data_IF_593615050758
#
_entry.id   IF_593615050758
#
_cell.length_a   1.000
_cell.length_b   1.000
_cell.length_c   1.000
_cell.angle_alpha   90.00
_cell.angle_beta   90.00
_cell.angle_gamma   90.00
#
_symmetry.space_group_name_H-M   'P 1'
#
loop_
_entity.id
_entity.type
_entity.pdbx_description
1 polymer ?
#
# COMPACT_ATOMS: atom_id res chain seq x y z
N UNK A 1 8.47 2.76 -5.32
CA UNK A 1 9.51 2.39 -3.82
C UNK A 1 10.18 3.60 -3.25
N UNK A 2 10.24 4.81 -3.50
CA UNK A 2 10.72 6.18 -2.80
C UNK A 2 10.16 6.66 -1.38
N UNK A 3 8.76 6.08 -1.36
CA UNK A 3 8.29 6.33 -0.03
C UNK A 3 8.83 7.07 0.98
N UNK A 4 9.47 5.53 1.90
CA UNK A 4 9.83 5.83 3.14
C UNK A 4 11.16 6.45 2.78
N UNK A 5 11.89 7.23 2.02
CA UNK A 5 12.86 8.45 1.41
C UNK A 5 12.50 9.57 2.02
N UNK A 6 10.69 10.03 1.57
CA UNK A 6 10.13 11.02 1.95
C UNK A 6 9.78 11.35 3.47
N UNK A 7 9.93 10.41 3.93
CA UNK A 7 9.14 10.46 5.45
C UNK A 7 9.99 10.55 6.79
N UNK A 8 9.49 11.46 7.84
CA UNK A 8 10.52 11.03 8.69
C UNK A 8 10.63 10.33 8.93
N UNK A 9 10.68 9.64 10.65
CA UNK A 9 11.19 8.38 10.95
C UNK A 9 9.84 7.74 11.72
N UNK A 10 8.71 8.74 12.04
CA UNK A 10 7.48 8.51 12.23
C UNK A 10 6.36 8.79 11.50
N UNK A 11 6.86 8.93 10.14
CA UNK A 11 6.23 9.32 9.30
C UNK A 11 5.17 8.12 8.75
N UNK A 12 4.02 8.58 8.48
CA UNK A 12 3.01 7.45 7.60
C UNK A 12 2.86 7.64 5.94
N UNK A 13 2.48 6.71 5.13
CA UNK A 13 1.97 6.94 3.96
C UNK A 13 0.01 6.79 4.41
N UNK A 14 -0.45 7.66 3.68
CA UNK A 14 -1.55 7.11 3.48
C UNK A 14 -2.20 7.31 2.19
N UNK A 15 -2.83 6.28 1.65
CA UNK A 15 -2.89 5.87 0.31
C UNK A 15 -4.34 5.23 -0.16
N UNK A 16 -4.89 5.75 -1.02
CA UNK A 16 -6.23 5.65 -1.52
C UNK A 16 -6.35 4.59 -2.79
N UNK A 17 -7.32 3.58 -2.99
CA UNK A 17 -7.10 2.53 -3.50
C UNK A 17 -8.38 2.51 -4.42
N UNK A 18 -9.25 2.80 -3.95
CA UNK A 18 -10.93 3.22 -3.72
C UNK A 18 -11.47 1.44 -4.23
N UNK A 19 -11.87 1.08 -5.03
CA UNK A 19 -12.45 -0.74 -5.59
C UNK A 19 -11.42 -1.50 -5.43
N UNK A 20 -9.86 -1.07 -5.71
CA UNK A 20 -8.87 -2.35 -5.57
C UNK A 20 -8.84 -2.66 -4.20
N UNK A 21 -9.37 -2.33 -3.58
CA UNK A 21 -8.64 -2.90 -2.23
C UNK A 21 -8.38 -4.78 -2.21
N UNK A 22 -10.11 -5.01 -2.42
CA UNK A 22 -9.63 -6.53 -2.63
C UNK A 22 -8.38 -7.24 -3.46
N UNK A 23 -8.30 -6.47 -4.46
CA UNK A 23 -6.90 -7.20 -5.50
C UNK A 23 -6.10 -6.91 -4.93
N UNK A 24 -6.03 -5.74 -4.31
CA UNK A 24 -4.78 -4.92 -3.82
C UNK A 24 -3.89 -6.51 -2.34
N UNK A 25 -4.89 -6.65 -1.64
CA UNK A 25 -4.76 -7.47 -0.33
C UNK A 25 -4.57 -8.86 -1.14
N UNK A 26 -4.95 -9.58 -2.58
CA UNK A 26 -4.54 -10.59 -3.30
C UNK A 26 -3.15 -10.63 -3.46
N UNK A 27 -2.68 -9.59 -3.92
CA UNK A 27 -1.62 -9.14 -5.04
C UNK A 27 -0.20 -9.30 -3.61
N UNK A 28 -0.89 -8.24 -2.21
CA UNK A 28 0.39 -8.39 -1.27
C UNK A 28 -0.10 -8.89 -0.32
N UNK A 29 -0.62 -10.00 0.63
CA UNK A 29 -0.86 -10.65 1.28
C UNK A 29 0.07 -11.00 2.40
N UNK A 30 0.94 -10.31 2.25
CA UNK A 30 2.08 -10.04 3.45
C UNK A 30 1.96 -8.80 4.25
N UNK A 31 1.58 -7.67 3.35
CA UNK A 31 1.77 -5.99 3.52
C UNK A 31 0.82 -6.03 4.76
N UNK A 32 0.64 -5.33 6.05
CA UNK A 32 0.22 -4.84 7.14
C UNK A 32 -0.72 -3.83 6.62
N UNK A 33 -1.45 -3.84 5.82
CA UNK A 33 -2.34 -2.49 5.41
C UNK A 33 -3.14 -2.11 6.68
N UNK A 34 -3.04 -0.88 7.01
CA UNK A 34 -4.20 -0.17 8.36
C UNK A 34 -5.21 0.63 7.33
N UNK A 35 -6.48 -0.41 7.01
CA UNK A 35 -7.50 0.25 6.43
C UNK A 35 -8.25 1.39 7.20
N UNK A 36 -8.39 2.40 6.61
CA UNK A 36 -8.97 3.37 7.81
C UNK A 36 -10.72 3.70 7.17
N UNK A 37 -11.63 3.23 8.54
CA UNK A 37 -12.93 3.29 8.40
C UNK A 37 -12.81 5.04 8.64
N UNK A 38 -14.04 5.44 7.34
CA UNK A 38 -14.42 6.45 7.53
C UNK A 38 -16.34 6.45 8.00
N UNK A 39 -16.61 8.20 9.08
CA UNK A 39 -17.81 7.97 9.61
C UNK A 39 -19.17 8.30 8.32
N UNK A 40 -18.61 8.89 7.27
CA UNK A 40 -19.54 9.06 6.03
C UNK A 40 -19.70 7.97 5.32
N UNK A 41 -18.77 7.13 5.35
CA UNK A 41 -18.88 6.25 4.41
C UNK A 41 -17.67 6.53 3.44
N UNK A 42 -17.47 5.76 2.50
CA UNK A 42 -15.94 5.43 1.87
C UNK A 42 -15.28 4.45 2.41
N UNK A 43 -14.29 3.74 1.37
CA UNK A 43 -13.38 2.58 1.65
C UNK A 43 -11.67 2.86 0.89
N UNK A 44 -11.38 1.78 0.73
CA UNK A 44 -10.14 1.64 0.20
C UNK A 44 -8.65 2.92 0.58
N UNK A 45 -8.85 3.31 1.51
CA UNK A 45 -7.79 4.17 2.12
C UNK A 45 -6.92 3.55 3.00
N UNK A 46 -5.47 3.06 3.12
CA UNK A 46 -5.27 2.49 3.77
C UNK A 46 -3.69 3.41 4.57
N UNK A 47 -3.49 2.67 5.74
CA UNK A 47 -2.04 3.53 6.25
C UNK A 47 -1.29 2.26 6.34
N UNK A 48 0.11 2.68 5.71
CA UNK A 48 1.26 2.20 6.11
C UNK A 48 2.55 3.32 6.65
N UNK A 49 3.34 2.76 8.01
CA UNK A 49 4.34 3.67 8.51
C UNK A 49 5.54 3.17 7.44
N UNK A 50 6.81 4.09 7.80
CA UNK A 50 7.80 4.30 7.31
C UNK A 50 8.71 2.50 6.99
N UNK A 51 8.65 1.64 8.08
CA UNK A 51 9.40 0.71 8.57
C UNK A 51 8.50 -0.64 7.80
N UNK A 52 6.98 -0.41 7.83
CA UNK A 52 6.34 -1.44 6.77
C UNK A 52 6.30 -1.30 5.60
N UNK A 53 6.91 0.39 4.98
CA UNK A 53 6.90 0.70 3.72
C UNK A 53 8.30 -0.24 2.83
N UNK A 54 9.12 0.14 4.23
CA UNK A 54 10.69 -0.51 4.08
C UNK A 54 10.61 -1.99 3.85
N UNK A 55 9.81 -2.98 4.70
CA UNK A 55 9.83 -4.32 4.53
C UNK A 55 8.36 -4.28 3.52
N UNK A 56 7.48 -4.09 3.28
CA UNK A 56 6.94 -4.58 2.14
C UNK A 56 7.36 -4.00 0.44
N UNK A 57 8.54 -2.97 0.11
CA UNK A 57 9.31 -2.87 -1.04
C UNK A 57 9.79 -3.96 -1.93
N UNK A 58 10.34 -5.40 -1.46
CA UNK A 58 10.83 -6.18 -2.20
C UNK A 58 9.30 -6.47 -2.82
N UNK A 59 8.14 -7.23 -1.99
CA UNK A 59 7.15 -7.71 -2.54
C UNK A 59 6.59 -6.65 -3.77
N UNK A 60 6.62 -5.44 -3.26
CA UNK A 60 5.90 -4.27 -4.24
C UNK A 60 6.88 -4.25 -5.78
N UNK A 61 8.16 -4.21 -5.64
CA UNK A 61 9.26 -4.95 -6.56
C UNK A 61 8.43 -5.61 -7.41
N UNK A 62 8.34 -6.65 -6.86
CA UNK A 62 8.53 -7.64 -7.52
C UNK A 62 6.74 -7.92 -8.36
N UNK A 63 5.97 -7.91 -7.38
CA UNK A 63 4.30 -7.29 -7.41
C UNK A 63 4.76 -6.31 -9.43
N UNK A 64 5.16 -5.39 -9.26
CA UNK A 64 5.29 -4.43 -10.39
C UNK A 64 6.15 -5.38 -11.62
N UNK A 65 6.98 -5.84 -11.23
CA UNK A 65 7.88 -6.80 -12.68
C UNK A 65 6.73 -8.02 -13.28
N UNK A 66 5.92 -8.02 -12.52
CA UNK A 66 4.85 -8.87 -12.87
C UNK A 66 3.62 -8.52 -13.65
N UNK A 67 3.79 -6.87 -14.17
CA UNK A 67 2.28 -6.42 -14.02
C UNK A 67 2.80 -6.40 -16.26
N UNK A 68 4.05 -6.77 -16.68
CA UNK A 68 4.26 -6.49 -17.91
C UNK A 68 3.41 -7.34 -18.89
N UNK A 69 1.96 -7.60 -18.86
CA UNK A 69 1.10 -7.10 -19.94
C UNK A 69 -0.34 -6.49 -19.44
N UNK A 70 -0.21 -5.28 -20.01
CA UNK A 70 -1.90 -4.45 -20.49
C UNK A 70 -1.74 -3.97 -21.72
N UNK A 71 -2.77 -4.64 -22.68
CA UNK A 71 -2.62 -4.27 -23.53
C UNK A 71 -3.94 -3.13 -23.55
#
# INVERSE_FOLDING_TARGET
LDAPRHLCEDGVLVCEVGESEARLVDLLPRVPFTWLEFAHGGSGVFVLDREQLREAAPAVSEAIGKRSHVT
#
